data_IF_419565363692
#
_entry.id   IF_419565363692
#
_cell.length_a   1.000
_cell.length_b   1.000
_cell.length_c   1.000
_cell.angle_alpha   90.00
_cell.angle_beta   90.00
_cell.angle_gamma   90.00
#
_symmetry.space_group_name_H-M   'P 1'
#
loop_
_entity.id
_entity.type
_entity.pdbx_description
1 polymer ?
#
# COMPACT_ATOMS: atom_id res chain seq x y z
N UNK A 1 13.91 5.59 -24.81
CA UNK A 1 14.93 5.60 -23.93
C UNK A 1 13.97 5.61 -22.69
N UNK A 2 13.40 4.63 -21.59
CA UNK A 2 12.69 4.77 -20.67
C UNK A 2 13.48 5.28 -19.40
N UNK A 3 13.50 6.61 -19.25
CA UNK A 3 14.24 6.93 -17.66
C UNK A 3 13.00 6.79 -16.91
N UNK A 4 12.72 5.51 -16.61
CA UNK A 4 11.66 5.24 -15.25
C UNK A 4 13.13 4.65 -14.39
N UNK A 5 13.12 5.54 -13.08
CA UNK A 5 13.05 5.23 -11.89
C UNK A 5 12.66 3.79 -11.83
N UNK A 6 13.18 2.94 -11.50
CA UNK A 6 11.50 1.96 -11.64
C UNK A 6 10.76 2.09 -10.08
N UNK A 7 9.74 2.93 -10.52
CA UNK A 7 8.93 2.44 -9.26
C UNK A 7 7.75 1.51 -9.33
N UNK A 8 8.00 1.09 -7.86
CA UNK A 8 7.44 -0.23 -8.02
C UNK A 8 5.98 0.14 -8.35
N UNK A 9 5.04 -0.65 -9.01
CA UNK A 9 3.61 -0.25 -9.52
C UNK A 9 2.95 -1.26 -7.89
N UNK A 10 1.43 -0.31 -8.04
CA UNK A 10 0.52 -0.34 -7.44
C UNK A 10 -0.03 -1.38 -7.90
N UNK A 11 -0.10 -2.62 -6.98
CA UNK A 11 -0.95 -3.79 -6.73
C UNK A 11 -2.31 -3.79 -6.90
N UNK A 12 -3.07 -2.56 -7.02
CA UNK A 12 -4.31 -2.60 -7.39
C UNK A 12 -4.51 -2.49 -8.61
N UNK A 13 -3.97 -0.62 -9.16
CA UNK A 13 -4.41 0.03 -10.41
C UNK A 13 -3.14 -0.22 -11.40
N UNK A 14 -2.00 -0.83 -11.25
CA UNK A 14 -0.99 -0.55 -11.86
C UNK A 14 -0.18 0.61 -12.34
N UNK A 15 -0.17 1.83 -11.29
CA UNK A 15 -0.22 2.33 -11.53
C UNK A 15 1.76 2.79 -10.64
N UNK A 16 2.53 3.36 -11.30
CA UNK A 16 3.86 3.81 -10.59
C UNK A 16 2.96 4.30 -8.92
N UNK A 17 3.66 3.78 -7.70
CA UNK A 17 3.97 4.31 -6.30
C UNK A 17 5.08 5.61 -6.87
N UNK A 18 4.18 6.72 -6.53
CA UNK A 18 5.32 7.84 -6.13
C UNK A 18 5.44 8.10 -4.79
N UNK A 19 4.27 7.65 -4.12
CA UNK A 19 4.21 8.01 -2.71
C UNK A 19 4.21 7.13 -1.59
N UNK A 20 5.09 7.37 -0.63
CA UNK A 20 5.41 6.01 0.46
C UNK A 20 4.00 6.02 1.69
N UNK A 21 3.63 5.61 2.02
CA UNK A 21 2.54 5.23 3.50
C UNK A 21 1.36 4.51 3.22
N UNK A 22 1.01 4.17 1.76
CA UNK A 22 0.05 2.83 1.64
C UNK A 22 0.60 2.11 1.11
N UNK A 23 0.87 1.27 2.66
CA UNK A 23 0.91 -0.45 1.99
C UNK A 23 0.83 -1.18 3.15
N UNK A 24 0.43 -2.29 3.24
CA UNK A 24 -0.60 -3.84 4.00
C UNK A 24 0.39 -4.84 3.68
N UNK A 25 0.51 -4.95 5.09
CA UNK A 25 1.02 -6.56 4.97
C UNK A 25 -0.04 -7.82 5.26
N UNK A 26 0.47 -8.77 3.96
CA UNK A 26 -0.65 -9.97 3.85
C UNK A 26 -0.18 -11.12 3.44
N UNK A 27 -0.66 -12.15 3.59
CA UNK A 27 -0.53 -13.23 3.85
C UNK A 27 0.53 -13.65 2.42
N UNK A 28 0.65 -12.99 1.37
CA UNK A 28 1.57 -12.63 0.38
C UNK A 28 2.64 -11.60 0.58
N UNK A 29 2.77 -11.03 1.37
CA UNK A 29 3.84 -10.19 1.72
C UNK A 29 3.72 -8.43 2.00
N UNK A 30 4.70 -7.60 1.63
CA UNK A 30 4.07 -6.32 1.71
C UNK A 30 3.35 -6.00 0.18
N UNK A 31 2.40 -5.30 0.35
CA UNK A 31 2.02 -4.88 -0.71
C UNK A 31 1.78 -3.16 -0.48
N UNK A 32 1.89 -2.90 -1.93
CA UNK A 32 2.00 -1.20 -1.86
C UNK A 32 1.14 -0.87 -2.85
N UNK A 33 0.53 0.49 -2.63
CA UNK A 33 -0.28 1.44 -3.44
C UNK A 33 0.13 2.82 -3.44
N UNK A 34 -0.15 3.23 -4.29
CA UNK A 34 -0.40 4.51 -5.21
C UNK A 34 -0.99 5.52 -4.56
N UNK A 35 -2.05 5.18 -3.62
CA UNK A 35 -2.98 6.24 -2.66
C UNK A 35 -4.08 5.31 -1.98
N UNK A 36 -3.97 6.16 -0.84
CA UNK A 36 -5.19 6.01 0.43
C UNK A 36 -6.31 5.48 -0.74
N UNK A 37 -6.96 5.45 -1.46
CA UNK A 37 -7.94 5.25 -2.15
C UNK A 37 -7.76 3.21 -2.30
N UNK A 38 -6.04 2.81 -2.99
CA UNK A 38 -6.17 1.78 -3.52
C UNK A 38 -5.72 0.83 -2.18
N UNK A 39 -5.07 1.29 -1.28
CA UNK A 39 -5.34 0.81 0.39
C UNK A 39 -6.80 0.30 0.43
N UNK A 40 -7.65 1.26 0.89
CA UNK A 40 -9.04 0.97 1.07
C UNK A 40 -9.72 -0.17 0.47
N UNK A 41 -9.77 0.26 -0.69
CA UNK A 41 -10.75 -0.86 -1.66
C UNK A 41 -9.88 -2.06 -1.36
N UNK A 42 -8.58 -2.26 -1.60
CA UNK A 42 -8.20 -3.29 -1.56
C UNK A 42 -8.57 -4.10 0.17
N UNK A 43 -8.13 -3.49 1.37
CA UNK A 43 -8.95 -4.14 2.53
C UNK A 43 -10.22 -4.39 2.34
N UNK A 44 -11.18 -3.56 1.67
CA UNK A 44 -12.27 -3.90 1.51
C UNK A 44 -12.84 -5.36 0.64
N UNK A 45 -12.08 -5.46 -0.36
CA UNK A 45 -11.63 -7.02 -1.20
C UNK A 45 -11.44 -7.83 -0.62
N UNK A 46 -10.27 -7.98 0.27
CA UNK A 46 -9.84 -9.04 1.18
C UNK A 46 -9.94 -8.75 3.17
N UNK A 47 -11.19 -8.00 3.16
CA UNK A 47 -10.89 -8.25 4.61
C UNK A 47 -11.36 -9.57 5.52
N UNK A 48 -11.49 -10.80 4.94
CA UNK A 48 -11.16 -11.85 4.97
C UNK A 48 -9.99 -12.26 5.53
N UNK A 49 -9.07 -11.67 4.64
CA UNK A 49 -7.87 -12.20 4.69
C UNK A 49 -6.57 -11.09 5.15
N UNK A 50 -6.81 -10.01 5.28
CA UNK A 50 -6.32 -8.90 5.98
C UNK A 50 -6.14 -8.57 7.34
N UNK A 51 -5.54 -9.05 8.17
CA UNK A 51 -4.84 -8.86 9.05
C UNK A 51 -4.97 -7.30 9.26
N UNK A 52 -6.08 -5.85 9.19
CA UNK A 52 -5.45 -4.36 9.64
C UNK A 52 -4.22 -4.44 10.25
N UNK A 53 -2.69 -4.20 10.18
CA UNK A 53 -1.68 -4.15 10.74
C UNK A 53 -1.84 -2.94 10.07
N UNK A 54 -2.60 -1.47 11.30
CA UNK A 54 -2.45 -0.72 11.30
C UNK A 54 -1.04 -0.17 11.78
N UNK A 55 0.12 0.00 10.78
CA UNK A 55 1.28 0.21 11.78
C UNK A 55 0.86 1.62 12.03
N UNK A 56 1.02 2.17 13.52
CA UNK A 56 0.49 3.29 14.24
C UNK A 56 1.83 4.20 13.74
N UNK A 57 1.81 4.98 12.94
CA UNK A 57 3.13 6.05 12.63
C UNK A 57 3.06 6.45 14.38
N UNK A 58 3.94 6.24 15.25
CA UNK A 58 4.26 6.94 16.27
C UNK A 58 3.78 8.20 16.03
N UNK A 59 2.44 9.00 16.58
CA UNK A 59 2.01 9.94 17.11
C UNK A 59 2.49 9.62 18.93
N UNK A 60 4.15 10.33 19.32
CA UNK A 60 4.56 10.57 20.34
C UNK A 60 3.82 11.54 20.47
N UNK A 61 2.71 11.40 21.18
CA UNK A 61 2.46 12.21 22.17
C UNK A 61 3.26 12.59 22.61
N UNK A 62 3.67 13.82 22.69
CA UNK A 62 4.60 14.78 24.04
C UNK A 62 3.66 14.85 24.76
#
# INVERSE_FOLDING_TARGET
>A
MVNAKDKEPCVLCGQPVEITGFSLTTSDGLQKFCCAGCLSIYQLLNEDNTKPTITPLLTTKK
#
